data_IF_316041042428
#
_entry.id   IF_316041042428
#
_cell.length_a   1.000
_cell.length_b   1.000
_cell.length_c   1.000
_cell.angle_alpha   90.00
_cell.angle_beta   90.00
_cell.angle_gamma   90.00
#
_symmetry.space_group_name_H-M   'P 1'
#
loop_
_entity.id
_entity.type
_entity.pdbx_description
1 polymer ?
#
# COMPACT_ATOMS: atom_id res chain seq x y z
N UNK A 1 10.43 -19.66 2.86
CA UNK A 1 9.23 -19.64 1.43
C UNK A 1 10.13 -19.12 0.19
N UNK A 2 9.95 -19.62 -0.87
CA UNK A 2 10.53 -19.81 -2.03
C UNK A 2 9.32 -19.32 -3.03
N UNK A 3 9.36 -18.24 -3.85
CA UNK A 3 8.13 -17.17 -4.95
C UNK A 3 8.56 -17.44 -6.41
N UNK A 4 9.65 -16.77 -6.20
CA UNK A 4 10.65 -16.48 -7.60
C UNK A 4 11.37 -18.26 -7.99
N UNK A 5 11.49 -18.66 -9.39
CA UNK A 5 12.48 -19.50 -9.34
C UNK A 5 13.54 -18.88 -10.76
N UNK A 6 14.56 -18.43 -9.78
CA UNK A 6 15.22 -17.61 -10.83
C UNK A 6 14.96 -16.11 -10.96
N UNK A 7 15.42 -15.53 -12.13
CA UNK A 7 15.01 -14.36 -13.07
C UNK A 7 13.59 -14.52 -13.26
N UNK A 8 13.37 -15.45 -13.91
CA UNK A 8 12.67 -15.67 -15.24
C UNK A 8 11.56 -16.59 -14.76
N UNK A 9 11.40 -17.21 -13.91
CA UNK A 9 10.15 -18.06 -13.75
C UNK A 9 9.95 -17.77 -12.42
N UNK A 10 8.37 -18.28 -11.69
CA UNK A 10 7.79 -18.40 -10.86
C UNK A 10 7.33 -19.50 -10.21
N UNK A 11 7.57 -19.80 -9.23
CA UNK A 11 7.61 -21.38 -8.44
C UNK A 11 6.63 -22.06 -9.18
N UNK A 12 6.16 -23.60 -9.24
CA UNK A 12 5.40 -24.11 -9.97
C UNK A 12 3.89 -24.39 -8.66
N UNK A 13 3.01 -23.92 -9.15
CA UNK A 13 1.81 -23.91 -8.86
C UNK A 13 1.36 -22.52 -7.78
N UNK A 14 2.42 -21.28 -8.11
CA UNK A 14 2.16 -19.93 -7.70
C UNK A 14 1.41 -18.87 -8.55
N UNK A 15 0.26 -18.54 -8.18
CA UNK A 15 -0.26 -17.65 -9.05
C UNK A 15 -0.23 -16.30 -8.29
N UNK A 16 0.60 -15.48 -9.19
CA UNK A 16 1.29 -13.86 -8.05
C UNK A 16 0.18 -12.84 -8.66
N UNK A 17 -0.27 -12.03 -7.63
CA UNK A 17 -0.40 -10.68 -8.23
C UNK A 17 0.09 -9.98 -7.57
N UNK A 18 -0.35 -8.06 -8.14
CA UNK A 18 0.94 -7.73 -7.71
C UNK A 18 0.16 -5.72 -7.40
N UNK A 19 0.39 -4.96 -6.95
CA UNK A 19 -0.06 -3.52 -6.62
C UNK A 19 1.03 -3.06 -7.90
N UNK A 20 0.43 -2.73 -9.20
CA UNK A 20 1.18 -2.03 -10.01
C UNK A 20 0.59 -1.17 -10.53
N UNK A 21 -0.58 -0.41 -10.07
CA UNK A 21 -0.80 0.81 -10.61
C UNK A 21 -2.08 1.39 -9.41
N UNK A 22 -1.66 2.79 -9.11
CA UNK A 22 -2.43 3.71 -8.46
C UNK A 22 -3.57 3.74 -8.54
N UNK A 23 -4.70 3.00 -8.29
CA UNK A 23 -5.99 3.52 -8.55
C UNK A 23 -7.24 5.13 -8.13
N UNK A 24 -6.75 5.19 -6.70
CA UNK A 24 -7.24 6.24 -6.06
C UNK A 24 -6.62 6.16 -4.96
N UNK A 25 -6.17 7.52 -4.39
CA UNK A 25 -5.77 7.62 -2.87
C UNK A 25 -6.44 8.80 -1.94
N UNK A 26 -6.82 8.17 -0.72
CA UNK A 26 -7.84 8.59 -0.17
C UNK A 26 -6.93 9.36 1.43
N UNK A 27 -7.30 10.03 1.99
CA UNK A 27 -6.82 10.63 3.25
C UNK A 27 -7.94 10.29 4.15
N UNK A 28 -7.74 9.34 5.14
CA UNK A 28 -8.37 8.72 6.35
C UNK A 28 -7.98 9.80 7.56
N UNK A 29 -8.27 10.73 8.27
CA UNK A 29 -7.60 11.25 9.34
C UNK A 29 -6.31 11.59 9.10
N UNK A 30 -5.20 11.09 10.08
CA UNK A 30 -3.80 10.62 9.73
C UNK A 30 -3.25 9.71 9.34
N UNK A 31 -4.13 8.75 8.36
CA UNK A 31 -3.79 7.83 7.50
C UNK A 31 -4.07 8.05 6.16
N UNK A 32 -3.12 7.54 5.07
CA UNK A 32 -3.23 7.44 3.68
C UNK A 32 -3.45 6.18 2.91
N UNK A 33 -4.74 6.09 2.47
CA UNK A 33 -4.76 4.88 2.11
C UNK A 33 -4.77 4.61 0.64
N UNK A 34 -3.79 4.12 -0.08
CA UNK A 34 -3.82 3.99 -1.57
C UNK A 34 -4.59 2.50 -2.16
N UNK A 35 -5.75 2.39 -3.02
CA UNK A 35 -5.76 1.65 -4.08
C UNK A 35 -5.59 1.63 -5.07
N UNK A 36 -4.66 0.14 -5.39
CA UNK A 36 -3.88 -0.46 -6.48
C UNK A 36 -4.09 -1.26 -7.05
N UNK A 37 -4.41 -1.26 -8.41
CA UNK A 37 -4.98 -2.27 -9.35
C UNK A 37 -3.71 -2.97 -9.89
N UNK A 38 -3.84 -4.56 -9.91
CA UNK A 38 -2.99 -5.48 -10.28
C UNK A 38 -2.50 -5.38 -11.72
N UNK A 39 -3.26 -4.25 -12.62
CA UNK A 39 -3.22 -4.81 -13.58
C UNK A 39 -3.52 -2.74 -14.73
N UNK A 40 -3.23 -2.33 -15.55
CA UNK A 40 -3.92 -1.07 -16.13
C UNK A 40 -5.40 -1.18 -16.17
N UNK A 41 -6.15 0.00 -15.48
CA UNK A 41 -7.39 0.24 -14.96
C UNK A 41 -8.06 1.66 -15.31
N UNK A 42 -6.96 2.34 -16.41
CA UNK A 42 -7.37 4.21 -16.99
C UNK A 42 -8.50 3.85 -17.31
N UNK A 43 -9.16 3.04 -18.15
CA UNK A 43 -10.22 3.00 -19.21
C UNK A 43 -11.27 2.27 -18.29
N UNK A 44 -12.32 2.83 -18.05
CA UNK A 44 -13.22 1.96 -17.31
C UNK A 44 -14.03 0.88 -17.19
N UNK A 45 -13.65 0.12 -18.67
CA UNK A 45 -13.79 -1.51 -19.48
C UNK A 45 -12.91 -1.89 -18.58
N UNK A 46 -11.50 -1.48 -18.15
CA UNK A 46 -11.25 -2.42 -16.71
C UNK A 46 -11.08 -2.08 -15.60
N UNK A 47 -11.60 -1.50 -15.10
CA UNK A 47 -12.05 -0.95 -13.83
C UNK A 47 -13.31 -2.11 -13.03
N UNK A 48 -13.36 -3.47 -13.49
CA UNK A 48 -14.41 -4.59 -13.56
C UNK A 48 -13.28 -6.02 -13.12
N UNK A 49 -13.81 -7.21 -13.20
CA UNK A 49 -13.33 -8.47 -13.25
C UNK A 49 -11.73 -8.23 -12.91
N UNK A 50 -11.40 -7.64 -11.87
CA UNK A 50 -10.06 -7.26 -11.43
C UNK A 50 -9.78 -7.30 -9.65
N UNK A 51 -8.71 -8.23 -9.11
CA UNK A 51 -8.77 -7.94 -7.75
C UNK A 51 -8.32 -6.63 -7.92
N UNK A 52 -8.60 -5.49 -6.13
CA UNK A 52 -7.87 -4.46 -6.01
C UNK A 52 -7.00 -4.38 -4.63
N UNK A 53 -6.11 -3.96 -4.55
CA UNK A 53 -4.98 -3.92 -3.22
C UNK A 53 -5.36 -2.74 -2.53
N UNK A 54 -5.78 -3.03 -1.06
CA UNK A 54 -5.85 -1.74 -0.65
C UNK A 54 -4.26 -1.68 0.77
N UNK A 55 -3.79 -0.62 0.17
CA UNK A 55 -2.43 -0.14 1.23
C UNK A 55 -2.95 0.89 1.98
N UNK A 56 -2.72 0.87 3.42
CA UNK A 56 -2.90 1.47 4.49
C UNK A 56 -1.60 2.23 4.82
N UNK A 57 -1.28 3.48 5.10
CA UNK A 57 -0.43 4.29 5.47
C UNK A 57 -0.48 4.89 6.66
N UNK A 58 -0.07 4.67 8.05
CA UNK A 58 -0.01 5.10 9.60
C UNK A 58 1.11 5.31 9.63
N UNK A 59 1.14 6.21 10.74
CA UNK A 59 2.05 6.37 11.84
C UNK A 59 1.70 5.90 13.27
N UNK A 60 2.90 4.99 13.71
CA UNK A 60 2.00 4.33 15.41
C UNK A 60 2.99 5.56 15.98
N UNK A 61 4.39 5.42 15.72
CA UNK A 61 5.23 6.77 16.45
C UNK A 61 6.38 7.69 15.40
N UNK A 62 6.64 8.89 16.10
CA UNK A 62 7.50 9.66 15.23
C UNK A 62 9.10 8.69 14.22
N UNK A 63 8.69 8.78 13.35
CA UNK A 63 9.63 8.55 12.46
C UNK A 63 9.34 6.84 11.93
N UNK A 64 8.27 6.24 12.47
CA UNK A 64 7.23 5.00 11.99
C UNK A 64 6.76 4.90 11.27
N UNK A 65 7.01 4.60 10.05
CA UNK A 65 5.85 4.32 9.28
C UNK A 65 5.00 3.07 8.96
N UNK A 66 4.24 2.97 9.62
CA UNK A 66 3.10 1.57 9.69
C UNK A 66 2.88 1.11 7.85
N UNK A 67 2.64 0.23 6.94
CA UNK A 67 2.04 -0.01 6.13
C UNK A 67 1.91 -1.95 5.74
N UNK A 68 0.42 -1.40 5.85
CA UNK A 68 -0.41 -2.24 5.89
C UNK A 68 -1.31 -2.94 4.48
N UNK A 69 -0.85 -3.99 3.66
CA UNK A 69 -1.01 -4.18 2.62
C UNK A 69 -2.29 -5.26 2.77
N UNK A 70 -3.16 -5.58 2.05
CA UNK A 70 -4.49 -6.14 2.08
C UNK A 70 -5.39 -6.71 1.05
N UNK A 71 -5.70 -8.02 0.85
CA UNK A 71 -6.63 -8.35 -0.41
C UNK A 71 -7.66 -8.17 0.32
N UNK A 72 -7.93 -9.41 1.31
CA UNK A 72 -9.57 -9.92 1.66
C UNK A 72 -9.74 -9.36 3.50
N UNK A 73 -10.37 -8.61 3.69
CA UNK A 73 -10.83 -7.70 4.59
C UNK A 73 -12.28 -8.60 5.44
N UNK A 74 -13.01 -9.58 4.75
CA UNK A 74 -13.75 -10.46 5.52
C UNK A 74 -13.02 -11.52 6.29
N UNK A 75 -11.62 -11.99 6.31
CA UNK A 75 -11.26 -13.09 7.04
C UNK A 75 -11.24 -12.67 8.70
N UNK A 76 -11.09 -14.18 9.22
CA UNK A 76 -11.18 -14.02 10.50
C UNK A 76 -9.97 -13.35 11.19
N UNK A 77 -9.71 -12.17 12.11
CA UNK A 77 -8.50 -11.64 12.78
C UNK A 77 -8.71 -12.19 14.52
N UNK A 78 -8.00 -13.11 14.35
CA UNK A 78 -8.28 -13.75 15.76
C UNK A 78 -7.40 -13.01 16.47
N UNK A 79 -6.98 -13.11 17.66
CA UNK A 79 -5.62 -12.30 18.23
C UNK A 79 -5.20 -13.72 19.00
N UNK A 80 -3.79 -13.80 20.07
CA UNK A 80 -3.77 -12.30 20.28
C UNK A 80 -2.34 -11.73 19.13
N UNK A 81 -2.70 -10.21 19.44
CA UNK A 81 -1.84 -9.30 19.11
C UNK A 81 -0.63 -8.70 19.09
N UNK A 82 0.27 -8.67 18.74
CA UNK A 82 1.88 -8.03 19.39
C UNK A 82 1.38 -6.57 20.31
N UNK A 83 2.08 -6.74 21.58
CA UNK A 83 1.24 -5.55 22.31
C UNK A 83 1.82 -4.03 21.95
N UNK A 84 1.59 -3.53 21.00
CA UNK A 84 2.60 -2.22 20.07
C UNK A 84 2.14 -1.08 20.97
N UNK A 85 3.36 -0.08 21.22
CA UNK A 85 2.28 1.17 21.90
C UNK A 85 2.52 2.21 20.53
N UNK A 86 0.85 2.06 20.21
CA UNK A 86 0.56 2.82 19.26
C UNK A 86 0.00 4.17 19.48
N UNK A 87 0.30 5.45 19.47
CA UNK A 87 -0.02 6.72 19.59
C UNK A 87 -0.79 7.04 18.48
N UNK A 88 -2.33 7.60 18.73
CA UNK A 88 -3.35 7.75 17.93
C UNK A 88 -2.90 9.53 17.28
N UNK A 89 -2.38 10.29 18.12
CA UNK A 89 -2.12 11.62 17.97
C UNK A 89 -0.85 12.30 17.31
N UNK A 90 0.08 11.28 16.09
CA UNK A 90 0.99 11.49 15.69
C UNK A 90 0.69 12.33 14.60
N UNK A 91 1.93 13.67 14.75
CA UNK A 91 1.39 14.37 13.58
C UNK A 91 1.98 13.83 12.09
N UNK A 92 1.51 14.00 11.41
CA UNK A 92 2.13 13.23 9.67
C UNK A 92 1.65 14.77 8.93
N UNK A 93 2.34 14.61 7.79
CA UNK A 93 2.06 15.59 6.61
C UNK A 93 1.67 14.53 6.01
N UNK A 94 1.03 14.60 4.38
CA UNK A 94 0.13 14.50 3.93
C UNK A 94 0.53 15.06 2.57
N UNK A 95 0.44 14.64 1.52
CA UNK A 95 0.85 15.08 0.22
C UNK A 95 -0.04 14.48 -0.88
N UNK A 96 -1.11 14.85 -2.08
CA UNK A 96 -1.29 14.33 -3.08
C UNK A 96 -1.70 14.98 -4.06
N UNK A 97 -0.89 15.17 -4.89
CA UNK A 97 -0.86 15.48 -6.15
C UNK A 97 -0.53 14.83 -7.35
N UNK A 98 -0.64 15.19 -8.59
CA UNK A 98 -0.69 14.31 -9.98
C UNK A 98 0.29 13.40 -10.30
N UNK A 99 1.45 13.71 -9.47
CA UNK A 99 2.66 12.50 -9.45
C UNK A 99 2.94 11.86 -8.16
N UNK A 100 2.25 11.86 -7.23
CA UNK A 100 2.65 11.14 -6.02
C UNK A 100 1.58 11.59 -5.40
N UNK A 101 1.11 10.50 -3.88
CA UNK A 101 0.97 10.44 -2.46
C UNK A 101 2.02 9.96 -1.78
N UNK A 102 2.08 11.00 -0.85
CA UNK A 102 3.10 11.02 0.40
C UNK A 102 2.73 11.15 1.77
N UNK A 103 2.65 10.03 2.58
CA UNK A 103 3.06 10.23 4.07
C UNK A 103 4.20 10.27 4.50
N UNK A 104 4.34 11.73 5.63
CA UNK A 104 5.46 11.84 6.18
C UNK A 104 5.25 11.91 7.81
N UNK A 105 6.35 11.38 8.55
CA UNK A 105 6.47 11.32 9.98
C UNK A 105 7.84 11.50 10.47
N UNK A 106 7.88 12.66 11.02
CA UNK A 106 9.45 12.96 11.16
C UNK A 106 9.74 13.53 10.28
N UNK A 107 11.23 12.76 10.30
CA UNK A 107 12.40 12.94 8.90
C UNK A 107 12.05 11.32 7.77
N UNK A 108 11.06 10.56 8.34
CA UNK A 108 10.55 9.54 7.22
C UNK A 108 9.54 9.89 6.93
N UNK A 109 9.30 9.42 5.33
CA UNK A 109 8.24 9.25 4.70
C UNK A 109 7.74 7.80 3.84
N UNK A 110 6.90 7.85 3.06
CA UNK A 110 6.52 6.74 2.11
C UNK A 110 5.89 7.68 0.95
N UNK A 111 6.44 7.54 -0.31
CA UNK A 111 5.79 7.70 -1.40
C UNK A 111 5.34 7.12 -2.15
N UNK A 112 4.38 6.73 -2.69
CA UNK A 112 3.42 5.87 -4.20
C UNK A 112 4.07 7.23 -5.26
N UNK A 113 4.01 6.47 -6.70
CA UNK A 113 4.42 7.62 -7.69
C UNK A 113 2.59 6.76 -8.30
N UNK A 114 2.40 8.19 -8.85
CA UNK A 114 0.96 8.00 -9.64
C UNK A 114 0.73 7.50 -11.11
N UNK A 115 0.40 6.80 -11.87
CA UNK A 115 0.60 6.64 -13.01
C UNK A 115 0.55 5.13 -13.70
N UNK A 116 1.16 5.18 -14.83
CA UNK A 116 1.45 3.67 -15.70
C UNK A 116 2.38 2.67 -14.72
N UNK A 117 3.55 3.25 -14.27
CA UNK A 117 4.31 2.27 -13.22
C UNK A 117 4.54 2.88 -12.08
N UNK A 118 3.15 2.36 -11.08
CA UNK A 118 3.28 2.60 -9.76
C UNK A 118 4.91 2.18 -9.34
N UNK A 119 5.84 3.05 -7.87
CA UNK A 119 6.59 2.64 -7.68
C UNK A 119 6.35 3.29 -6.09
N UNK A 120 6.71 2.62 -5.12
CA UNK A 120 6.68 2.54 -3.44
C UNK A 120 8.35 2.68 -3.25
N UNK A 121 8.59 4.26 -2.81
CA UNK A 121 9.91 4.38 -2.21
C UNK A 121 9.16 5.20 -0.78
N UNK A 122 10.47 5.04 0.24
CA UNK A 122 10.56 5.35 1.07
C UNK A 122 11.87 5.93 1.42
N UNK A 123 11.68 7.28 2.22
CA UNK A 123 12.80 8.55 1.98
C UNK A 123 12.95 9.23 3.49
N UNK A 124 14.37 9.45 3.81
CA UNK A 124 14.88 10.20 4.39
C UNK A 124 15.41 11.21 4.71
#
# INVERSE_FOLDING_TARGET
MKISDGNWLIQPGLNLIHPVQVFDVEQHGNEMVVYAAPRDVRERTWQLDTPLFTLRFFSPQEGVIGVRMEHFQGALDNGPHYPLNVLQDINVEMQNNAAFAELKSGSLSVRVTQGALGALEVLR
#
